data_IF_910831814682
#
_entry.id   IF_910831814682
#
_cell.length_a   1.000
_cell.length_b   1.000
_cell.length_c   1.000
_cell.angle_alpha   90.00
_cell.angle_beta   90.00
_cell.angle_gamma   90.00
#
_symmetry.space_group_name_H-M   'P 1'
#
loop_
_entity.id
_entity.type
_entity.pdbx_description
1 polymer ?
#
# COMPACT_ATOMS: atom_id res chain seq x y z
N UNK A 1 12.75 6.66 4.36
CA UNK A 1 13.48 5.60 4.70
C UNK A 1 12.93 4.64 5.12
N UNK A 2 12.47 3.32 4.19
CA UNK A 2 12.19 2.21 5.48
C UNK A 2 12.13 0.93 6.22
N UNK A 3 13.26 1.04 6.18
CA UNK A 3 14.20 0.02 7.16
C UNK A 3 15.09 1.05 8.40
N UNK A 4 14.38 1.72 8.90
CA UNK A 4 15.08 1.80 10.30
C UNK A 4 15.11 0.74 11.26
N UNK A 5 15.70 0.40 11.79
CA UNK A 5 16.72 -0.67 12.60
C UNK A 5 15.24 -0.23 14.02
N UNK A 6 14.32 -0.46 13.33
CA UNK A 6 13.36 -0.64 14.93
C UNK A 6 13.23 -1.44 16.16
N UNK A 7 14.27 -2.51 16.15
CA UNK A 7 14.05 -3.84 16.93
C UNK A 7 14.30 -2.87 18.34
N UNK A 8 15.03 -1.67 18.83
CA UNK A 8 14.94 -1.23 20.39
C UNK A 8 13.46 -1.29 20.58
N UNK A 9 12.11 -0.69 19.74
CA UNK A 9 10.97 -0.60 20.02
C UNK A 9 10.29 -1.83 20.03
N UNK A 10 10.73 -3.16 20.40
CA UNK A 10 10.11 -4.52 20.54
C UNK A 10 10.83 -5.21 21.70
N UNK A 11 11.95 -4.55 22.32
CA UNK A 11 12.59 -4.90 23.71
C UNK A 11 11.89 -5.08 24.66
N UNK A 12 11.67 -6.16 25.76
CA UNK A 12 11.38 -6.67 26.71
C UNK A 12 9.55 -7.01 26.30
N UNK A 13 9.33 -7.18 24.86
CA UNK A 13 8.04 -7.58 24.26
C UNK A 13 7.88 -8.88 23.96
N UNK A 14 6.79 -9.68 24.17
CA UNK A 14 6.51 -11.20 23.61
C UNK A 14 7.36 -11.73 22.63
N UNK A 15 7.15 -10.72 21.38
CA UNK A 15 7.52 -11.05 19.95
C UNK A 15 9.21 -10.70 19.99
N UNK A 16 9.95 -10.41 20.53
CA UNK A 16 11.08 -10.29 20.66
C UNK A 16 11.77 -11.50 21.29
N UNK A 17 11.02 -12.41 21.72
CA UNK A 17 12.10 -13.36 21.85
C UNK A 17 11.54 -14.57 20.40
N UNK A 18 10.98 -14.72 19.91
CA UNK A 18 10.72 -15.02 18.83
C UNK A 18 12.32 -15.20 17.85
N UNK A 19 12.95 -15.28 17.72
CA UNK A 19 14.40 -14.73 17.08
C UNK A 19 14.17 -15.13 15.75
N UNK A 20 13.70 -16.58 15.08
CA UNK A 20 13.63 -16.69 13.74
C UNK A 20 12.15 -15.85 12.92
N UNK A 21 11.51 -15.33 13.88
CA UNK A 21 10.06 -14.45 13.04
C UNK A 21 11.08 -12.75 12.99
N UNK A 22 11.74 -12.73 14.26
CA UNK A 22 12.75 -11.03 13.88
C UNK A 22 13.06 -11.23 12.89
N UNK A 23 13.98 -11.97 13.27
CA UNK A 23 14.99 -11.81 11.96
C UNK A 23 14.62 -12.01 10.45
N UNK A 24 13.55 -12.81 10.32
CA UNK A 24 13.13 -13.23 8.65
C UNK A 24 11.99 -12.17 8.09
N UNK A 25 11.41 -11.54 9.56
CA UNK A 25 10.52 -10.42 8.89
C UNK A 25 10.62 -8.98 9.57
N UNK A 26 11.32 -8.90 10.50
CA UNK A 26 11.89 -7.33 11.17
C UNK A 26 12.51 -6.82 10.47
N UNK A 27 12.24 -5.59 9.74
CA UNK A 27 12.93 -4.35 8.71
C UNK A 27 13.52 -5.68 7.46
N UNK A 28 13.16 -6.20 7.04
CA UNK A 28 13.61 -7.28 6.21
C UNK A 28 12.17 -6.51 4.60
N UNK A 29 11.56 -5.98 4.88
CA UNK A 29 10.58 -5.76 3.82
C UNK A 29 10.03 -4.72 3.86
N UNK A 30 9.83 -4.00 2.83
CA UNK A 30 9.34 -2.59 2.45
C UNK A 30 8.19 -2.55 2.58
N UNK A 31 7.87 -1.78 3.53
CA UNK A 31 6.18 -1.40 3.84
C UNK A 31 5.24 -0.05 4.13
N UNK A 32 4.34 -0.27 3.17
CA UNK A 32 3.77 0.82 3.18
C UNK A 32 2.10 0.88 3.78
N UNK A 33 2.19 1.23 4.77
CA UNK A 33 1.08 1.95 5.34
C UNK A 33 -0.07 3.33 5.18
N UNK A 34 -1.75 2.42 5.07
CA UNK A 34 -2.72 3.32 4.81
C UNK A 34 -4.11 3.16 5.60
N UNK A 35 -4.56 3.42 5.50
CA UNK A 35 -6.03 3.69 6.94
C UNK A 35 -6.81 4.85 5.93
N UNK A 36 -8.36 4.40 6.10
CA UNK A 36 -8.84 4.96 5.26
C UNK A 36 -10.13 5.39 6.70
N UNK A 37 -9.52 5.77 7.38
CA UNK A 37 -10.15 6.36 8.72
C UNK A 37 -10.58 8.14 8.53
N UNK A 38 -10.18 8.61 7.99
CA UNK A 38 -10.16 9.40 7.09
C UNK A 38 -10.93 9.76 5.89
N UNK A 39 -11.64 8.93 5.94
CA UNK A 39 -12.33 9.08 3.85
C UNK A 39 -13.74 8.86 5.02
N UNK A 40 -14.89 10.15 4.92
CA UNK A 40 -15.55 10.41 5.07
C UNK A 40 -16.12 11.33 4.05
N UNK A 41 -17.62 11.19 3.95
CA UNK A 41 -18.49 11.92 3.02
C UNK A 41 -19.53 11.84 3.20
N UNK A 42 -20.65 12.77 3.22
CA UNK A 42 -21.84 12.98 3.41
C UNK A 42 -22.56 12.47 2.05
N UNK A 43 -21.64 12.41 0.90
CA UNK A 43 -21.99 11.34 -0.51
C UNK A 43 -20.92 10.92 -1.09
N UNK A 44 -20.92 10.66 -2.21
CA UNK A 44 -19.86 9.64 -2.79
C UNK A 44 -18.79 10.62 -3.57
N UNK A 45 -19.74 12.24 -3.94
CA UNK A 45 -18.86 12.51 -4.39
C UNK A 45 -17.31 13.19 -3.23
N UNK A 46 -18.10 13.72 -1.82
CA UNK A 46 -17.05 13.74 -1.07
C UNK A 46 -16.06 13.23 -0.82
N UNK A 47 -16.51 12.11 -0.36
CA UNK A 47 -15.65 10.72 0.19
C UNK A 47 -14.81 10.36 -1.05
N UNK A 48 -15.41 10.24 -2.40
CA UNK A 48 -14.50 10.08 -3.72
C UNK A 48 -12.96 11.26 -3.69
N UNK A 49 -13.55 12.51 -3.19
CA UNK A 49 -12.96 13.33 -3.27
C UNK A 49 -11.71 13.22 -2.44
N UNK A 50 -11.64 12.85 -0.86
CA UNK A 50 -11.70 12.55 0.36
C UNK A 50 -10.08 11.39 0.45
N UNK A 51 -10.88 10.32 -0.57
CA UNK A 51 -10.16 9.25 -1.15
C UNK A 51 -8.86 9.78 -1.75
N UNK A 52 -9.37 10.42 -2.96
CA UNK A 52 -7.89 10.78 -4.36
C UNK A 52 -7.00 11.80 -3.72
N UNK A 53 -7.50 12.50 -2.61
CA UNK A 53 -6.36 13.67 -1.78
C UNK A 53 -5.88 12.38 -0.99
N UNK A 54 -6.21 12.03 -0.26
CA UNK A 54 -5.37 10.78 0.92
C UNK A 54 -4.66 9.94 0.12
N UNK A 55 -4.91 9.26 -1.13
CA UNK A 55 -4.05 8.64 -2.08
C UNK A 55 -2.76 9.59 -2.29
N UNK A 56 -3.17 10.75 -3.32
CA UNK A 56 -2.07 11.54 -3.75
C UNK A 56 -1.19 12.05 -2.73
N UNK A 57 -1.39 12.34 -1.13
CA UNK A 57 -0.40 12.04 -0.32
C UNK A 57 -0.11 11.31 0.38
N UNK A 58 -0.39 10.02 -0.21
CA UNK A 58 0.33 8.86 0.26
C UNK A 58 1.43 8.75 -0.88
N UNK A 59 1.39 8.91 -2.24
CA UNK A 59 2.36 9.15 -3.00
C UNK A 59 3.49 9.60 -2.98
N UNK A 60 3.03 10.78 -2.71
CA UNK A 60 4.01 11.74 -2.29
C UNK A 60 5.36 11.94 -1.28
N UNK A 61 4.72 11.11 -0.54
CA UNK A 61 5.82 9.90 0.38
C UNK A 61 6.88 9.67 -0.51
N UNK A 62 6.68 9.01 -1.38
CA UNK A 62 7.45 8.23 -2.20
C UNK A 62 8.09 8.68 -3.95
N UNK A 63 7.92 10.24 -3.52
CA UNK A 63 8.71 10.80 -4.74
C UNK A 63 9.81 10.33 -5.56
N UNK A 64 10.95 9.94 -4.67
CA UNK A 64 11.89 9.45 -5.03
C UNK A 64 11.92 8.43 -6.20
N UNK A 65 10.77 7.43 -6.16
CA UNK A 65 10.64 6.29 -7.33
C UNK A 65 10.18 7.21 -8.74
N UNK A 66 9.91 8.81 -8.97
CA UNK A 66 10.21 9.05 -9.92
C UNK A 66 11.63 9.55 -10.50
N UNK A 67 12.44 9.02 -9.46
CA UNK A 67 14.01 9.10 -9.94
C UNK A 67 14.56 7.89 -9.83
N UNK A 68 13.86 6.64 -9.76
CA UNK A 68 14.34 5.60 -9.95
C UNK A 68 14.80 4.91 -10.69
N UNK A 69 16.03 4.41 -11.69
CA UNK A 69 16.17 3.78 -12.82
C UNK A 69 15.41 2.38 -12.81
N UNK A 70 14.77 2.12 -12.12
CA UNK A 70 14.00 0.57 -12.12
C UNK A 70 12.77 0.66 -12.71
N UNK A 71 12.22 2.22 -12.53
CA UNK A 71 10.76 2.13 -12.76
C UNK A 71 10.42 2.83 -13.94
N UNK A 72 9.55 2.24 -14.43
CA UNK A 72 9.66 2.59 -16.14
C UNK A 72 8.71 4.07 -16.36
N UNK A 73 8.87 4.78 -17.63
CA UNK A 73 8.38 5.93 -17.93
C UNK A 73 6.07 5.94 -17.48
N UNK A 74 5.74 4.96 -18.03
CA UNK A 74 4.39 4.71 -18.29
C UNK A 74 4.10 5.24 -16.58
N UNK A 75 4.57 4.18 -15.30
CA UNK A 75 4.48 3.81 -14.14
C UNK A 75 5.06 5.35 -13.45
N UNK A 76 5.78 6.04 -13.71
CA UNK A 76 5.93 7.41 -13.26
C UNK A 76 4.82 8.67 -13.86
N UNK A 77 4.81 8.30 -14.72
CA UNK A 77 3.56 9.33 -15.59
C UNK A 77 2.52 8.93 -15.06
N UNK A 78 1.82 7.81 -14.71
CA UNK A 78 0.76 7.47 -13.75
C UNK A 78 0.32 8.09 -12.47
N UNK A 79 2.10 8.06 -11.55
CA UNK A 79 2.20 8.91 -10.47
C UNK A 79 1.97 10.23 -10.63
N UNK A 80 2.57 10.70 -11.54
CA UNK A 80 2.58 12.09 -11.55
C UNK A 80 0.37 12.72 -11.78
N UNK A 81 0.00 12.00 -12.43
CA UNK A 81 -1.30 12.22 -12.93
C UNK A 81 -2.02 12.10 -11.29
N UNK A 82 -1.76 10.73 -10.23
CA UNK A 82 -2.30 10.82 -9.03
C UNK A 82 -1.70 12.10 -8.02
N UNK A 83 -0.67 12.23 -8.06
CA UNK A 83 0.14 13.27 -7.34
C UNK A 83 -0.83 14.65 -7.77
N UNK A 84 -1.15 15.15 -8.69
CA UNK A 84 -1.62 16.14 -9.02
C UNK A 84 -2.72 16.46 -9.36
N UNK A 85 -3.44 15.38 -8.33
CA UNK A 85 -5.28 14.60 -8.60
C UNK A 85 -5.92 14.88 -9.89
N UNK A 86 -5.16 14.64 -11.28
CA UNK A 86 -5.64 14.94 -12.37
C UNK A 86 -5.97 13.15 -12.74
N UNK A 87 -5.94 12.23 -11.58
CA UNK A 87 -5.89 10.52 -12.16
C UNK A 87 -7.68 9.98 -12.31
N UNK A 88 -7.83 9.57 -13.33
CA UNK A 88 -8.83 8.98 -13.47
C UNK A 88 -9.74 8.53 -12.87
N UNK A 89 -11.03 7.63 -12.23
CA UNK A 89 -11.27 6.75 -11.37
C UNK A 89 -10.50 5.37 -11.37
N UNK A 90 -10.54 4.83 -12.70
CA UNK A 90 -9.51 3.62 -13.17
C UNK A 90 -8.19 3.43 -12.48
N UNK A 91 -7.22 4.99 -12.58
CA UNK A 91 -6.06 4.53 -12.26
C UNK A 91 -5.86 4.90 -10.22
N UNK A 92 -7.12 5.75 -9.94
CA UNK A 92 -7.70 6.05 -8.26
C UNK A 92 -7.58 4.45 -7.43
N UNK A 93 -8.44 3.37 -8.63
CA UNK A 93 -8.39 2.07 -7.99
C UNK A 93 -7.84 1.06 -8.37
N UNK A 94 -6.98 1.56 -9.00
CA UNK A 94 -5.54 0.43 -8.70
C UNK A 94 -4.18 1.45 -8.45
N UNK A 95 -4.58 2.26 -7.92
CA UNK A 95 -3.13 3.29 -7.35
C UNK A 95 -2.34 1.93 -6.49
N UNK A 96 -3.31 1.67 -5.57
CA UNK A 96 -2.28 0.65 -4.83
C UNK A 96 -1.49 -0.35 -5.33
N UNK A 97 -2.11 -0.73 -6.24
CA UNK A 97 -1.48 -1.59 -7.51
C UNK A 97 0.04 -0.74 -8.52
N UNK A 98 -0.39 -0.17 -8.77
CA UNK A 98 1.09 0.93 -8.93
C UNK A 98 1.75 1.15 -8.16
N UNK A 99 1.60 1.62 -6.86
CA UNK A 99 2.82 1.96 -5.91
C UNK A 99 3.27 0.85 -5.71
N UNK A 100 2.61 -0.41 -4.92
CA UNK A 100 3.65 -1.46 -4.99
C UNK A 100 4.11 -2.44 -5.87
N UNK A 101 3.94 -1.71 -7.43
CA UNK A 101 4.75 -2.16 -8.92
C UNK A 101 5.97 -1.24 -8.60
N UNK A 102 5.78 -0.60 -8.53
CA UNK A 102 6.70 0.77 -8.57
C UNK A 102 8.12 0.16 -7.15
N UNK A 103 7.51 -0.09 -5.96
CA UNK A 103 8.16 -0.05 -4.90
C UNK A 103 8.91 -1.33 -4.76
N UNK A 104 8.38 -2.49 -5.24
CA UNK A 104 9.36 -4.26 -5.99
C UNK A 104 10.06 -3.43 -7.13
N UNK A 105 9.47 -2.72 -8.07
CA UNK A 105 10.51 -2.41 -8.69
C UNK A 105 12.02 -1.84 -8.62
N UNK A 106 11.46 -0.80 -7.47
CA UNK A 106 12.79 0.33 -6.80
C UNK A 106 13.98 -1.12 -6.20
N UNK A 107 12.96 -1.73 -4.95
CA UNK A 107 14.03 -2.06 -3.93
C UNK A 107 13.73 -3.93 -4.62
N UNK A 108 13.48 -4.27 -5.74
CA UNK A 108 13.64 -5.43 -6.09
C UNK A 108 13.00 -7.02 -5.28
N UNK A 109 12.39 -6.34 -4.65
CA UNK A 109 11.97 -7.03 -2.83
C UNK A 109 10.29 -6.90 -3.23
N UNK A 110 9.68 -7.88 -2.48
CA UNK A 110 7.72 -7.96 -2.23
C UNK A 110 8.04 -6.79 -1.24
N UNK A 111 6.95 -6.27 -1.14
CA UNK A 111 5.99 -5.15 -0.29
C UNK A 111 4.79 -5.38 0.66
N UNK A 112 4.91 -5.04 1.26
CA UNK A 112 4.50 -5.14 2.87
C UNK A 112 3.40 -4.18 2.20
N UNK A 113 1.96 -4.11 2.16
CA UNK A 113 0.66 -3.10 2.15
C UNK A 113 -0.01 -3.46 3.28
N UNK A 114 -0.24 -2.70 4.53
CA UNK A 114 -1.08 -2.65 5.49
C UNK A 114 -2.16 -1.76 5.21
N UNK A 115 -3.52 -1.99 5.19
CA UNK A 115 -4.39 -1.76 5.29
C UNK A 115 -5.29 -1.21 6.56
N UNK A 116 -5.62 -0.12 7.42
CA UNK A 116 -6.68 -0.31 8.42
C UNK A 116 -8.25 1.03 8.24
N UNK A 117 -9.00 0.27 8.74
CA UNK A 117 -10.22 1.13 9.15
C UNK A 117 -10.81 0.98 7.52
N UNK A 118 -10.85 0.09 6.54
CA UNK A 118 -11.86 0.13 5.43
C UNK A 118 -13.36 0.19 5.47
N UNK A 119 -13.97 -0.11 7.01
CA UNK A 119 -15.24 -0.08 7.16
C UNK A 119 -16.15 0.84 6.07
N UNK A 120 -15.48 1.85 5.65
CA UNK A 120 -16.77 3.04 4.60
C UNK A 120 -17.22 2.40 3.07
N UNK A 121 -16.41 0.96 2.67
CA UNK A 121 -16.70 0.38 1.50
C UNK A 121 -17.75 -1.01 1.97
N UNK A 122 -18.20 -1.39 1.03
CA UNK A 122 -19.08 -2.46 0.97
C UNK A 122 -18.24 -3.81 0.65
N UNK A 123 -18.33 -4.67 1.54
CA UNK A 123 -17.58 -6.44 1.42
C UNK A 123 -16.80 -6.13 0.15
N UNK A 124 -18.56 -5.78 -0.58
CA UNK A 124 -18.08 -6.84 -2.24
C UNK A 124 -17.27 -5.16 -3.22
N UNK A 125 -16.58 -3.70 -3.05
CA UNK A 125 -15.96 -2.95 -3.00
C UNK A 125 -14.32 -3.53 -2.82
N UNK A 126 -13.81 -3.84 -1.88
CA UNK A 126 -12.91 -4.16 -1.19
C UNK A 126 -12.63 -5.72 -1.75
N UNK A 127 -13.39 -6.53 -1.94
CA UNK A 127 -13.53 -7.90 -2.68
C UNK A 127 -12.97 -7.64 -4.14
N UNK A 128 -13.50 -6.64 -4.29
CA UNK A 128 -13.64 -6.40 -6.36
C UNK A 128 -12.15 -6.09 -6.17
N UNK A 129 -11.53 -5.05 -5.44
CA UNK A 129 -10.30 -4.36 -5.68
C UNK A 129 -9.29 -5.43 -5.54
N UNK A 130 -9.30 -6.39 -4.15
CA UNK A 130 -8.17 -7.71 -4.09
C UNK A 130 -8.82 -8.78 -5.08
N UNK A 131 -9.93 -9.05 -5.79
CA UNK A 131 -9.81 -10.14 -6.66
C UNK A 131 -9.45 -9.00 -8.05
N UNK A 132 -9.30 -8.05 -8.35
CA UNK A 132 -8.70 -7.40 -9.73
C UNK A 132 -6.86 -7.35 -9.22
N UNK A 133 -6.58 -7.31 -8.06
CA UNK A 133 -5.20 -7.51 -7.59
C UNK A 133 -4.79 -8.90 -7.64
N UNK A 134 -5.47 -9.88 -7.50
CA UNK A 134 -5.24 -11.24 -7.93
C UNK A 134 -5.19 -11.62 -9.26
N UNK A 135 -5.86 -10.95 -9.94
CA UNK A 135 -5.64 -11.22 -11.74
C UNK A 135 -4.49 -10.65 -12.01
N UNK A 136 -3.10 -10.21 -11.73
CA UNK A 136 -2.23 -9.88 -11.89
C UNK A 136 -1.33 -11.52 -11.71
N UNK A 137 -1.52 -12.44 -12.35
CA UNK A 137 -0.51 -13.49 -12.21
C UNK A 137 1.00 -13.51 -12.37
N UNK A 138 1.24 -12.53 -12.51
CA UNK A 138 2.80 -11.69 -12.57
C UNK A 138 3.29 -11.14 -11.10
N UNK A 139 2.41 -11.19 -10.34
CA UNK A 139 2.85 -10.57 -8.98
C UNK A 139 2.91 -11.58 -7.24
N UNK A 140 4.13 -12.13 -7.49
CA UNK A 140 3.86 -12.89 -6.24
C UNK A 140 4.36 -12.23 -5.09
N UNK A 141 4.14 -10.78 -5.04
CA UNK A 141 4.20 -10.24 -3.93
C UNK A 141 2.79 -9.59 -3.51
N UNK A 142 1.81 -9.45 -4.05
CA UNK A 142 0.41 -9.25 -3.11
C UNK A 142 0.15 -10.71 -2.40
N UNK A 143 1.03 -11.06 -1.59
CA UNK A 143 1.21 -11.88 -0.65
C UNK A 143 -0.16 -11.96 0.28
N UNK A 144 -1.35 -12.38 0.43
CA UNK A 144 -2.04 -12.99 1.51
C UNK A 144 -2.79 -11.14 2.00
N UNK A 145 -3.26 -10.30 1.75
CA UNK A 145 -3.98 -9.35 2.19
C UNK A 145 -5.07 -9.76 3.28
N UNK A 146 -5.57 -10.97 2.40
CA UNK A 146 -6.37 -11.82 3.03
C UNK A 146 -6.07 -12.24 4.53
N UNK A 147 -5.10 -12.90 4.24
CA UNK A 147 -4.17 -13.32 5.83
C UNK A 147 -4.15 -12.35 7.09
N UNK A 148 -4.19 -10.92 6.29
CA UNK A 148 -3.36 -10.16 7.60
C UNK A 148 -5.28 -9.74 7.94
N UNK A 149 -5.98 -9.60 7.31
CA UNK A 149 -7.51 -9.39 7.27
C UNK A 149 -8.12 -10.00 8.23
N UNK A 150 -8.33 -11.59 8.31
CA UNK A 150 -8.34 -12.74 9.37
C UNK A 150 -7.87 -12.61 10.41
N UNK A 151 -6.52 -11.97 10.85
CA UNK A 151 -6.13 -12.18 11.87
C UNK A 151 -6.82 -10.57 13.26
N UNK A 152 -7.70 -9.96 12.68
CA UNK A 152 -8.64 -8.72 13.05
C UNK A 152 -10.10 -9.05 13.86
N UNK A 153 -10.78 -10.57 13.47
CA UNK A 153 -11.43 -11.55 14.31
C UNK A 153 -11.42 -11.99 15.37
#
# INVERSE_FOLDING_TARGET
>A
MIFEKNSPLFEGLSISRQTELCQNWMNQWPTVFFTFKDVEGLNFQDAYGMLTALVAFLFQQYDFLLTSEQVNEYDRAAFYRIVNQKASLTEIKTSFLLLTRMLCAHYGKPIILLMDEYFGFTDTDVTQILQDAKLSEHMPAVIDLTYIFLLKR
#
